data_IF_808556012510
#
_entry.id   IF_808556012510
#
_cell.length_a   1.000
_cell.length_b   1.000
_cell.length_c   1.000
_cell.angle_alpha   90.00
_cell.angle_beta   90.00
_cell.angle_gamma   90.00
#
_symmetry.space_group_name_H-M   'P 1'
#
loop_
_entity.id
_entity.type
_entity.pdbx_description
1 polymer ?
#
# COMPACT_ATOMS: atom_id res chain seq x y z
N UNK A 1 0.26 -8.10 -6.69
CA UNK A 1 0.49 -6.68 -6.18
C UNK A 1 1.31 -6.15 -5.10
N UNK A 2 2.88 -6.63 -5.13
CA UNK A 2 3.63 -6.34 -4.63
C UNK A 2 4.02 -5.01 -3.99
N UNK A 3 3.62 -4.90 -2.32
CA UNK A 3 3.93 -4.11 -1.64
C UNK A 3 5.61 -3.91 -1.91
N UNK A 4 5.58 -2.13 -1.46
CA UNK A 4 7.05 -1.58 -1.46
C UNK A 4 7.48 -1.88 -0.53
N UNK A 5 8.67 -1.43 0.68
CA UNK A 5 9.63 -1.50 1.48
C UNK A 5 9.26 -0.05 2.08
N UNK A 6 9.32 1.08 1.24
CA UNK A 6 8.83 2.11 1.64
C UNK A 6 8.32 2.45 0.61
N UNK A 7 7.04 3.01 0.08
CA UNK A 7 6.73 3.47 -1.27
C UNK A 7 5.25 4.61 -0.78
N UNK A 8 5.06 5.30 -2.21
CA UNK A 8 3.71 5.65 -1.63
C UNK A 8 2.33 5.33 -1.35
N UNK A 9 2.07 4.16 -1.58
CA UNK A 9 0.82 3.82 -0.87
C UNK A 9 1.07 3.40 0.32
N UNK A 10 2.18 3.05 1.05
CA UNK A 10 2.37 2.90 2.18
C UNK A 10 2.81 4.14 2.98
N UNK A 11 2.67 4.73 2.98
CA UNK A 11 3.32 5.96 3.14
C UNK A 11 1.91 6.67 3.46
N UNK A 12 1.21 7.04 2.04
CA UNK A 12 -0.02 7.54 2.47
C UNK A 12 -1.06 7.11 3.25
N UNK A 13 -0.92 5.74 3.44
CA UNK A 13 -1.80 4.99 4.82
C UNK A 13 -1.66 5.10 6.19
N UNK A 14 -0.05 5.44 6.13
CA UNK A 14 0.44 5.70 7.45
C UNK A 14 -0.18 7.39 7.57
N UNK A 15 -0.10 8.35 7.09
CA UNK A 15 -0.59 9.49 6.83
C UNK A 15 -2.23 9.53 7.40
N UNK A 16 -2.74 8.90 6.69
CA UNK A 16 -4.30 9.63 6.49
C UNK A 16 -5.13 8.62 7.85
N UNK A 17 -4.36 7.38 8.55
CA UNK A 17 -4.28 6.79 9.34
C UNK A 17 -4.06 7.67 10.80
N UNK A 18 -3.03 8.63 10.42
CA UNK A 18 -2.72 9.46 11.17
C UNK A 18 -3.72 10.42 11.58
N UNK A 19 -4.58 11.19 10.54
CA UNK A 19 -5.95 11.91 10.82
C UNK A 19 -6.17 11.54 11.54
N UNK A 20 -6.89 9.86 11.07
CA UNK A 20 -8.08 9.20 11.62
C UNK A 20 -7.92 9.00 13.57
N UNK A 21 -6.92 8.64 13.58
CA UNK A 21 -6.44 8.46 14.87
C UNK A 21 -6.31 9.64 16.04
N UNK A 22 -6.22 10.67 15.08
CA UNK A 22 -6.23 12.16 16.05
C UNK A 22 -7.21 12.82 15.96
N UNK A 23 -8.25 12.09 15.44
CA UNK A 23 -9.52 12.77 15.23
C UNK A 23 -8.99 14.06 13.94
N UNK A 24 -8.50 14.38 13.12
CA UNK A 24 -8.48 14.98 12.01
C UNK A 24 -9.58 14.44 10.77
N UNK A 25 -10.24 15.23 10.41
CA UNK A 25 -11.14 14.98 9.59
C UNK A 25 -10.09 15.32 7.97
N UNK A 26 -10.34 14.16 7.41
CA UNK A 26 -9.61 14.12 6.09
C UNK A 26 -10.54 14.30 5.30
N UNK A 27 -10.40 15.61 3.83
CA UNK A 27 -10.85 16.23 3.52
C UNK A 27 -11.12 15.93 1.94
N UNK A 28 -9.59 15.73 1.17
CA UNK A 28 -9.37 15.64 -0.50
C UNK A 28 -7.47 15.18 0.08
N UNK A 29 -7.54 14.28 -0.59
CA UNK A 29 -6.23 13.73 -0.69
C UNK A 29 -5.68 13.36 -2.17
N UNK A 30 -4.69 13.25 -2.60
CA UNK A 30 -4.64 13.00 -4.23
C UNK A 30 -2.70 12.17 -3.38
N UNK A 31 -2.04 11.12 -4.89
CA UNK A 31 -1.26 10.82 -4.49
C UNK A 31 -1.07 10.86 -6.19
N UNK A 32 0.20 11.77 -6.80
CA UNK A 32 0.76 11.62 -8.12
C UNK A 32 1.61 10.46 -8.15
N UNK A 33 1.93 9.18 -9.07
CA UNK A 33 3.01 8.88 -8.99
C UNK A 33 3.94 8.46 -10.73
N UNK A 34 4.96 9.03 -10.71
CA UNK A 34 5.43 9.15 -11.95
C UNK A 34 7.09 8.30 -12.19
N UNK A 35 7.81 7.92 -13.14
CA UNK A 35 8.76 7.25 -13.03
C UNK A 35 9.36 7.10 -14.39
N UNK A 36 10.66 6.43 -14.63
CA UNK A 36 11.24 6.10 -16.05
C UNK A 36 10.92 4.39 -16.60
N UNK A 37 11.31 3.81 -15.69
CA UNK A 37 11.21 2.08 -16.38
C UNK A 37 9.70 2.02 -16.81
N UNK A 38 9.82 0.78 -17.41
CA UNK A 38 8.86 0.48 -18.69
C UNK A 38 7.49 0.14 -17.73
N UNK A 39 7.58 -0.23 -16.59
CA UNK A 39 6.54 -0.83 -15.42
C UNK A 39 5.43 0.77 -15.66
N UNK A 40 6.29 2.13 -15.89
CA UNK A 40 5.42 3.50 -15.85
C UNK A 40 5.08 3.50 -17.55
N UNK A 41 5.85 3.32 -18.38
CA UNK A 41 5.85 3.23 -19.86
C UNK A 41 4.18 2.63 -19.88
N UNK A 42 4.35 1.44 -19.69
CA UNK A 42 3.28 0.42 -19.41
C UNK A 42 1.84 1.06 -19.01
N UNK A 43 1.91 1.78 -17.89
CA UNK A 43 0.72 2.49 -16.95
C UNK A 43 0.12 3.73 -18.06
N UNK A 44 1.19 4.34 -19.17
CA UNK A 44 0.15 5.18 -19.86
C UNK A 44 -0.66 4.44 -20.84
N UNK A 45 -1.14 3.26 -20.89
CA UNK A 45 -2.19 2.23 -21.57
C UNK A 45 -3.63 2.57 -20.58
N UNK A 46 -4.21 3.24 -20.78
CA UNK A 46 -5.26 3.68 -19.75
C UNK A 46 -6.11 2.46 -19.71
N UNK A 47 -6.56 1.42 -20.37
CA UNK A 47 -7.57 0.16 -19.83
C UNK A 47 -6.94 -0.92 -18.74
N UNK A 48 -5.50 -0.22 -18.83
CA UNK A 48 -4.70 -1.43 -17.24
C UNK A 48 -4.69 -0.53 -16.24
N UNK A 49 -5.12 1.19 -16.43
CA UNK A 49 -5.17 1.54 -15.28
C UNK A 49 -6.10 1.83 -14.08
N UNK A 50 -7.76 0.77 -14.53
CA UNK A 50 -8.45 0.83 -13.74
C UNK A 50 -8.28 0.05 -12.73
N UNK A 51 -7.90 -1.44 -12.68
CA UNK A 51 -7.64 -1.84 -11.64
C UNK A 51 -6.64 -1.56 -10.68
N UNK A 52 -5.59 -1.00 -11.06
CA UNK A 52 -4.38 -0.41 -10.74
C UNK A 52 -5.07 0.78 -9.78
N UNK A 53 -5.91 1.78 -9.84
CA UNK A 53 -6.60 2.77 -9.60
C UNK A 53 -7.53 2.27 -8.80
N UNK A 54 -8.37 1.67 -8.79
CA UNK A 54 -9.45 1.11 -7.76
C UNK A 54 -8.03 0.32 -6.29
N UNK A 55 -7.44 -0.71 -6.96
CA UNK A 55 -6.84 -1.08 -5.76
C UNK A 55 -6.32 0.26 -4.98
N UNK A 56 -5.41 1.14 -5.62
CA UNK A 56 -4.65 2.01 -4.40
C UNK A 56 -5.50 2.68 -4.26
N UNK A 57 -6.49 3.04 -4.67
CA UNK A 57 -7.69 4.02 -4.26
C UNK A 57 -8.23 3.49 -2.73
N UNK A 58 -8.70 1.91 -3.11
CA UNK A 58 -8.96 1.29 -1.41
C UNK A 58 -8.40 1.14 -0.73
N UNK A 59 -6.55 1.16 -1.47
CA UNK A 59 -5.65 0.69 -0.04
C UNK A 59 -5.62 2.20 1.02
N UNK A 60 -5.86 3.42 0.66
CA UNK A 60 -5.92 4.38 1.06
C UNK A 60 -7.38 4.82 1.93
N UNK A 61 -8.35 4.79 1.24
CA UNK A 61 -9.58 4.93 1.55
C UNK A 61 -10.16 4.15 2.55
N UNK A 62 -9.55 2.62 2.90
CA UNK A 62 -9.49 1.34 3.86
C UNK A 62 -8.56 2.07 5.48
N UNK A 63 -8.43 3.03 5.61
CA UNK A 63 -7.93 3.58 6.70
C UNK A 63 -8.85 4.37 7.07
N UNK A 64 -9.57 5.26 6.00
CA UNK A 64 -11.08 5.93 7.13
C UNK A 64 -11.93 5.43 7.62
N UNK A 65 -12.57 5.56 8.42
CA UNK A 65 -14.11 4.96 9.13
C UNK A 65 -15.21 5.52 8.47
N UNK A 66 -15.03 6.37 7.11
CA UNK A 66 -16.22 7.06 6.23
C UNK A 66 -15.69 7.31 4.92
N UNK A 67 -16.43 7.46 4.17
CA UNK A 67 -16.23 7.62 2.51
C UNK A 67 -16.07 9.39 2.50
N UNK A 68 -15.05 9.22 1.19
CA UNK A 68 -14.78 10.42 0.55
C UNK A 68 -15.66 10.79 -0.67
N UNK A 69 -16.02 11.86 -1.09
CA UNK A 69 -16.57 12.28 -2.17
C UNK A 69 -16.11 11.95 -3.20
N UNK A 70 -16.19 10.92 -4.65
CA UNK A 70 -15.56 10.76 -5.62
C UNK A 70 -14.36 11.78 -6.09
N UNK A 71 -14.59 12.76 -6.53
CA UNK A 71 -13.80 14.27 -6.71
C UNK A 71 -12.88 14.29 -6.03
N UNK A 72 -13.02 13.81 -4.77
CA UNK A 72 -12.06 14.47 -3.29
C UNK A 72 -10.67 13.40 -3.10
N UNK A 73 -10.66 12.07 -3.81
CA UNK A 73 -9.70 11.08 -4.32
C UNK A 73 -8.87 11.29 -5.47
N UNK A 74 -7.89 11.57 -5.43
CA UNK A 74 -7.29 11.21 -6.76
C UNK A 74 -5.59 10.47 -6.40
N UNK A 75 -5.78 8.76 -6.77
CA UNK A 75 -4.87 7.62 -6.68
C UNK A 75 -4.30 7.30 -7.55
N UNK A 76 -3.38 7.36 -8.66
CA UNK A 76 -2.95 6.88 -9.87
C UNK A 76 -1.87 7.21 -10.20
N UNK A 77 -0.93 6.27 -10.97
CA UNK A 77 0.19 6.27 -11.86
C UNK A 77 -0.13 7.93 -12.63
N UNK A 78 0.92 8.48 -13.15
CA UNK A 78 0.25 10.08 -13.34
C UNK A 78 0.85 10.28 -14.76
N UNK A 79 2.44 9.67 -14.82
CA UNK A 79 2.85 9.77 -15.97
C UNK A 79 3.93 8.51 -15.84
N UNK A 80 4.60 9.35 -16.90
CA UNK A 80 5.93 8.59 -17.63
C UNK A 80 7.13 9.61 -18.29
N UNK A 81 8.49 9.33 -17.29
CA UNK A 81 9.83 10.69 -17.51
C UNK A 81 11.26 9.94 -17.62
N UNK A 82 11.18 9.49 -18.86
CA UNK A 82 12.55 8.76 -19.40
C UNK A 82 13.76 9.08 -18.77
N UNK A 83 14.38 9.78 -18.39
CA UNK A 83 15.44 10.48 -17.69
C UNK A 83 15.45 9.85 -16.22
N UNK A 84 14.08 9.54 -15.44
CA UNK A 84 13.82 9.04 -13.98
C UNK A 84 14.73 7.54 -14.31
N UNK A 85 14.82 6.74 -14.97
CA UNK A 85 15.21 5.41 -15.00
C UNK A 85 14.28 4.50 -14.35
N UNK A 86 14.99 3.72 -13.23
CA UNK A 86 14.39 3.31 -12.34
C UNK A 86 13.87 4.15 -10.85
N UNK A 87 14.02 5.10 -11.58
CA UNK A 87 13.77 6.33 -10.02
C UNK A 87 12.02 6.58 -10.10
N UNK A 88 11.36 6.18 -9.02
CA UNK A 88 9.69 6.96 -8.91
C UNK A 88 10.05 7.92 -7.99
N UNK A 89 8.88 8.92 -8.43
CA UNK A 89 8.80 10.14 -7.60
C UNK A 89 7.08 9.71 -7.47
N UNK A 90 7.00 10.45 -6.15
CA UNK A 90 5.66 10.40 -5.73
C UNK A 90 5.09 11.60 -5.20
N UNK A 91 4.21 12.66 -5.25
CA UNK A 91 3.67 13.40 -4.71
C UNK A 91 2.49 13.04 -3.99
N UNK A 92 2.45 12.97 -2.31
CA UNK A 92 0.93 12.98 -1.78
C UNK A 92 0.43 13.88 -1.04
N UNK A 93 -0.47 14.42 -1.38
CA UNK A 93 -1.22 15.46 -0.50
C UNK A 93 -2.28 15.18 0.25
N UNK A 94 -2.45 15.55 1.61
CA UNK A 94 -3.72 15.56 2.29
C UNK A 94 -4.18 16.60 3.00
N UNK A 95 -5.69 17.16 2.71
CA UNK A 95 -6.09 18.54 3.22
C UNK A 95 -7.15 17.65 4.46
N UNK A 96 -7.12 18.62 5.63
CA UNK A 96 -8.14 18.31 5.78
C UNK A 96 -8.34 19.50 7.34
N UNK A 97 -9.24 18.64 8.56
CA UNK A 97 -9.79 20.30 9.45
C UNK A 97 -9.57 18.99 10.84
N UNK A 98 -9.08 20.18 11.64
CA UNK A 98 -8.38 20.33 13.19
C UNK A 98 -9.61 20.64 13.93
N UNK A 99 -9.30 20.11 15.16
CA UNK A 99 -10.01 20.69 16.13
C UNK A 99 -10.18 22.82 15.90
N UNK A 100 -11.65 22.57 16.03
CA UNK A 100 -12.43 24.14 15.92
C UNK A 100 -12.50 24.32 14.16
N UNK A 101 -12.36 23.05 13.54
CA UNK A 101 -12.63 23.07 11.74
C UNK A 101 -11.10 23.89 11.27
N UNK A 102 -10.08 24.21 11.92
CA UNK A 102 -9.10 24.76 11.85
C UNK A 102 -8.33 23.98 10.51
N UNK A 103 -8.49 24.42 9.10
CA UNK A 103 -7.75 23.91 8.00
C UNK A 103 -5.96 23.40 8.15
N UNK A 104 -5.98 22.05 7.78
CA UNK A 104 -4.38 21.67 7.88
C UNK A 104 -4.07 20.99 6.23
N UNK A 105 -2.81 20.89 5.92
CA UNK A 105 -2.42 20.31 4.80
C UNK A 105 -1.09 20.03 5.03
N UNK A 106 -1.09 18.57 4.31
CA UNK A 106 0.39 17.95 4.38
C UNK A 106 0.59 17.54 3.02
N UNK A 107 1.60 18.37 2.03
CA UNK A 107 2.65 17.88 1.55
C UNK A 107 3.94 16.99 1.17
N UNK A 108 3.89 15.68 0.80
CA UNK A 108 5.04 15.10 0.85
C UNK A 108 5.70 14.85 -0.52
N UNK A 109 6.49 14.91 -1.05
CA UNK A 109 7.47 14.28 -2.24
C UNK A 109 8.06 13.14 -1.71
N UNK A 110 8.23 12.01 -2.35
CA UNK A 110 8.84 10.84 -2.11
C UNK A 110 9.84 10.22 -3.50
N UNK A 111 11.06 10.20 -3.00
CA UNK A 111 11.67 9.53 -4.47
C UNK A 111 12.49 8.08 -3.93
N UNK A 112 12.40 6.99 -4.70
CA UNK A 112 12.76 6.01 -4.51
C UNK A 112 12.99 4.96 -5.80
N UNK A 113 13.67 4.09 -5.55
CA UNK A 113 14.47 2.73 -6.85
C UNK A 113 13.13 1.97 -6.61
N UNK A 114 12.50 2.00 -7.60
CA UNK A 114 11.17 0.77 -7.67
C UNK A 114 11.52 -0.45 -7.90
N UNK A 115 12.40 -0.53 -8.51
CA UNK A 115 12.98 -2.52 -8.73
C UNK A 115 13.57 -2.87 -7.06
N UNK A 116 14.44 -2.07 -6.46
CA UNK A 116 15.04 -2.57 -5.15
C UNK A 116 13.84 -2.83 -4.22
N UNK A 117 13.29 -1.93 -4.32
CA UNK A 117 12.20 -1.65 -3.13
C UNK A 117 10.83 -2.51 -2.93
N UNK A 118 11.20 -3.05 -4.46
CA UNK A 118 9.89 -4.35 -4.28
C UNK A 118 10.96 -5.73 -4.18
N UNK A 119 12.32 -5.51 -4.57
CA UNK A 119 12.56 -7.14 -4.44
C UNK A 119 13.42 -7.46 -3.03
N UNK A 120 13.44 -6.76 -2.15
CA UNK A 120 13.46 -7.48 -0.81
C UNK A 120 12.20 -7.91 -0.08
N UNK A 121 11.01 -7.34 -0.08
CA UNK A 121 9.27 -7.68 -0.06
C UNK A 121 9.41 -9.27 -0.57
N UNK A 122 9.73 -9.43 -2.17
CA UNK A 122 9.61 -10.67 -2.87
C UNK A 122 10.22 -11.79 -2.41
N UNK A 123 11.79 -11.71 -1.76
CA UNK A 123 12.77 -12.17 -1.41
C UNK A 123 11.97 -12.87 0.04
N UNK A 124 11.39 -11.86 0.98
CA UNK A 124 10.66 -12.13 2.15
C UNK A 124 9.34 -13.05 1.55
N UNK A 125 8.60 -12.38 0.74
CA UNK A 125 7.54 -13.54 0.43
C UNK A 125 8.19 -15.17 0.13
N UNK A 126 9.12 -15.32 -0.53
CA UNK A 126 9.69 -16.22 -1.17
C UNK A 126 10.23 -17.33 -0.15
N UNK A 127 10.82 -16.81 0.93
CA UNK A 127 10.76 -17.17 2.22
C UNK A 127 9.55 -17.67 2.89
N UNK A 128 8.72 -17.02 3.12
CA UNK A 128 7.42 -17.32 4.28
C UNK A 128 6.75 -18.85 2.98
N UNK A 129 6.86 -18.91 1.65
CA UNK A 129 6.13 -19.71 0.98
C UNK A 129 7.12 -20.93 1.47
N UNK A 130 8.56 -20.86 1.22
CA UNK A 130 9.53 -22.16 1.81
C UNK A 130 9.11 -22.65 3.16
N UNK A 131 8.90 -21.72 4.10
CA UNK A 131 8.17 -22.40 5.80
C UNK A 131 6.47 -22.64 5.77
N UNK A 132 6.09 -22.40 4.76
CA UNK A 132 4.76 -22.98 4.53
C UNK A 132 4.70 -24.18 4.10
N UNK A 133 5.44 -24.67 2.87
CA UNK A 133 5.93 -25.40 2.20
C UNK A 133 6.68 -26.77 3.36
N UNK A 134 7.44 -26.21 3.79
CA UNK A 134 8.18 -27.44 4.88
C UNK A 134 7.33 -27.58 6.23
N UNK A 135 5.96 -26.93 6.70
CA UNK A 135 5.48 -27.38 7.52
C UNK A 135 3.94 -27.90 6.68
N UNK A 136 3.92 -28.19 5.51
CA UNK A 136 2.74 -28.82 4.73
C UNK A 136 1.78 -27.97 4.63
N UNK A 137 1.96 -27.03 4.66
CA UNK A 137 0.29 -25.81 4.94
C UNK A 137 0.12 -25.26 3.71
N UNK A 138 -1.15 -25.51 3.27
CA UNK A 138 -1.75 -24.74 2.02
C UNK A 138 -2.65 -24.10 1.54
N UNK A 139 -2.90 -23.62 0.25
CA UNK A 139 -3.80 -21.85 0.61
C UNK A 139 -3.25 -20.73 0.70
N UNK A 140 -3.85 -19.52 1.36
CA UNK A 140 -3.54 -18.11 1.47
C UNK A 140 -2.76 -18.29 2.55
N UNK A 141 -1.65 -17.86 2.53
CA UNK A 141 -0.97 -17.31 3.89
C UNK A 141 -1.82 -16.25 4.55
N UNK A 142 -2.11 -16.27 5.20
CA UNK A 142 -3.22 -14.61 5.28
C UNK A 142 -2.22 -13.51 6.18
N UNK A 143 -1.34 -13.78 6.84
CA UNK A 143 -0.17 -13.24 7.58
C UNK A 143 0.78 -12.75 6.86
N UNK A 144 1.37 -13.28 6.01
CA UNK A 144 2.57 -13.05 4.65
C UNK A 144 1.41 -12.36 3.84
N UNK A 145 0.81 -12.73 3.68
CA UNK A 145 -0.15 -11.54 2.29
C UNK A 145 -0.35 -10.78 2.74
N UNK A 146 -1.17 -10.14 4.06
CA UNK A 146 -1.85 -8.91 4.30
C UNK A 146 -0.26 -7.68 4.67
N UNK A 147 0.51 -8.41 5.02
CA UNK A 147 2.11 -7.72 4.84
C UNK A 147 2.86 -7.23 3.60
N UNK A 148 2.49 -8.47 2.89
CA UNK A 148 3.89 -8.60 1.32
C UNK A 148 2.76 -7.57 0.08
N UNK A 149 1.66 -8.02 0.47
CA UNK A 149 0.87 -7.79 -1.03
C UNK A 149 -0.43 -6.33 -0.91
N UNK A 150 -0.48 -5.52 -2.30
CA UNK A 150 -1.18 -4.53 -1.72
C UNK A 150 -2.89 -4.66 -1.73
N UNK A 151 -3.28 -5.98 -2.17
CA UNK A 151 -4.67 -6.76 -1.88
C UNK A 151 -4.90 -8.40 -1.52
N UNK A 152 -4.54 -8.37 -0.56
CA UNK A 152 -4.49 -9.73 0.47
C UNK A 152 -5.73 -10.23 0.29
N UNK A 153 -5.79 -11.22 0.33
CA UNK A 153 -7.38 -11.76 0.09
C UNK A 153 -8.15 -11.57 1.66
N UNK A 154 -7.35 -11.11 2.68
CA UNK A 154 -8.17 -10.09 3.85
C UNK A 154 -7.32 -9.20 3.78
N UNK A 155 -7.72 -8.03 4.13
CA UNK A 155 -7.40 -6.47 4.57
C UNK A 155 -7.04 -6.28 5.77
N UNK A 156 -5.98 -6.26 6.29
CA UNK A 156 -5.68 -5.41 7.88
C UNK A 156 -4.77 -3.94 8.07
N UNK A 157 -4.70 -3.54 9.16
CA UNK A 157 -3.54 -2.96 9.22
C UNK A 157 -2.23 -2.81 9.28
N UNK A 158 -1.92 -2.10 8.85
CA UNK A 158 -0.27 -2.41 8.78
C UNK A 158 0.49 -2.86 9.61
N UNK A 159 0.11 -2.40 11.08
CA UNK A 159 0.52 -2.79 12.60
C UNK A 159 0.07 -4.50 12.40
N UNK A 160 -1.08 -4.94 12.59
CA UNK A 160 -1.77 -6.19 12.68
C UNK A 160 -0.79 -7.02 11.50
N UNK A 161 -0.99 -6.89 10.32
CA UNK A 161 -0.28 -7.71 9.23
C UNK A 161 0.94 -8.14 9.44
N UNK A 162 1.94 -7.23 10.34
CA UNK A 162 3.32 -7.22 10.88
C UNK A 162 3.26 -8.52 11.78
N UNK A 163 2.57 -7.91 13.05
CA UNK A 163 2.30 -9.25 13.90
C UNK A 163 1.91 -10.72 13.81
N UNK A 164 1.19 -10.42 12.32
CA UNK A 164 0.58 -12.26 11.78
C UNK A 164 1.63 -12.45 10.98
N UNK A 165 2.65 -11.41 10.54
CA UNK A 165 3.51 -12.10 9.56
C UNK A 165 5.10 -12.52 10.56
N UNK A 166 5.13 -12.35 11.71
CA UNK A 166 6.30 -12.65 12.52
C UNK A 166 5.95 -13.74 13.47
N UNK A 167 4.43 -13.79 13.87
CA UNK A 167 3.62 -14.86 14.52
C UNK A 167 3.94 -16.43 13.66
N UNK A 168 3.30 -16.14 12.15
CA UNK A 168 3.82 -17.35 10.82
C UNK A 168 5.07 -17.33 11.11
N UNK A 169 6.18 -16.85 10.99
CA UNK A 169 7.85 -16.72 10.82
C UNK A 169 7.83 -17.25 12.52
N UNK A 170 7.72 -17.11 13.44
CA UNK A 170 8.08 -18.35 14.47
C UNK A 170 7.13 -19.12 14.40
N UNK A 171 6.17 -19.74 14.14
CA UNK A 171 5.62 -20.46 13.68
C UNK A 171 4.05 -20.96 14.75
N UNK A 172 3.97 -19.56 15.23
CA UNK A 172 2.67 -19.83 15.94
C UNK A 172 0.83 -19.95 15.06
N UNK A 173 0.32 -20.59 15.83
CA UNK A 173 -1.14 -20.72 14.82
C UNK A 173 -1.61 -19.50 14.49
N UNK A 174 -1.91 -19.47 13.21
CA UNK A 174 -2.65 -18.18 12.51
C UNK A 174 -4.13 -18.18 12.69
N UNK A 175 -4.87 -17.78 12.58
CA UNK A 175 -6.51 -17.71 13.03
C UNK A 175 -6.73 -17.91 11.76
N UNK A 176 -7.71 -19.15 10.77
CA UNK A 176 -7.77 -19.84 10.21
C UNK A 176 -7.21 -20.60 9.22
N UNK A 177 -5.97 -20.84 10.01
CA UNK A 177 -5.76 -22.10 9.14
C UNK A 177 -5.95 -23.58 9.96
N UNK A 178 -6.86 -24.32 9.78
CA UNK A 178 -7.29 -25.66 9.46
C UNK A 178 -6.25 -26.55 9.09
N UNK A 179 -5.10 -27.59 10.04
CA UNK A 179 -4.64 -28.15 9.49
C UNK A 179 -5.27 -29.60 8.71
N UNK A 180 -5.97 -29.06 7.77
CA UNK A 180 -6.52 -30.68 7.47
C UNK A 180 -6.46 -30.76 6.01
#
# INVERSE_FOLDING_TARGET
DVKSQVGATITHRVLARLFRERGVRLDRTYQLNFGGNTDFLNMLERERLESKKISKTRAVTSQLDYELPAGSVHVGPSDYVPWLNDRKWCYIRLEGRLFGDVPVNIELKLEVWDSPNSAGVVVDAIRCCKLALDRGLGGPLLGPSAYLMKSPPRQYTDAEARALLEAFIAGQPEPGWSAD
#
